data_IF_284024609659
#
_entry.id   IF_284024609659
#
_cell.length_a   1.000
_cell.length_b   1.000
_cell.length_c   1.000
_cell.angle_alpha   90.00
_cell.angle_beta   90.00
_cell.angle_gamma   90.00
#
_symmetry.space_group_name_H-M   'P 1'
#
loop_
_entity.id
_entity.type
_entity.pdbx_description
1 polymer ?
#
# COMPACT_ATOMS: atom_id res chain seq x y z
N UNK A 1 -16.99 9.78 10.83
CA UNK A 1 -16.60 10.43 10.02
C UNK A 1 -16.90 11.46 9.27
N UNK A 2 -16.70 12.31 8.52
CA UNK A 2 -17.11 13.81 8.45
C UNK A 2 -17.97 13.17 7.01
N UNK A 3 -19.05 14.22 7.05
CA UNK A 3 -20.22 14.00 5.99
C UNK A 3 -19.51 14.00 4.43
N UNK A 4 -18.91 15.14 4.45
CA UNK A 4 -18.15 15.53 3.30
C UNK A 4 -16.85 14.36 2.62
N UNK A 5 -16.35 14.01 4.08
CA UNK A 5 -15.39 12.58 3.14
C UNK A 5 -16.15 11.10 3.18
N UNK A 6 -17.08 10.77 3.42
CA UNK A 6 -17.96 10.06 2.69
C UNK A 6 -18.39 10.10 1.48
N UNK A 7 -18.92 11.39 1.34
CA UNK A 7 -19.36 11.78 -0.24
C UNK A 7 -18.40 11.61 -1.28
N UNK A 8 -17.59 12.28 -0.85
CA UNK A 8 -16.04 11.77 -1.77
C UNK A 8 -15.33 10.63 -2.07
N UNK A 9 -15.47 10.19 -0.85
CA UNK A 9 -15.20 8.61 -0.84
C UNK A 9 -15.95 7.29 -1.60
N UNK A 10 -17.29 7.90 -1.34
CA UNK A 10 -18.21 6.52 -2.59
C UNK A 10 -18.27 7.33 -3.98
N UNK A 11 -17.04 8.16 -4.39
CA UNK A 11 -17.18 8.36 -5.80
C UNK A 11 -15.82 8.03 -6.63
N UNK A 12 -14.68 7.41 -5.74
CA UNK A 12 -13.34 6.63 -6.32
C UNK A 12 -13.46 5.17 -6.57
N UNK A 13 -12.66 5.58 -7.77
CA UNK A 13 -12.68 3.85 -8.29
C UNK A 13 -10.98 3.34 -8.61
N UNK A 14 -10.19 4.11 -8.49
CA UNK A 14 -8.73 3.76 -8.25
C UNK A 14 -8.47 4.69 -6.80
N UNK A 15 -7.77 3.92 -6.09
CA UNK A 15 -6.18 4.21 -4.55
C UNK A 15 -5.00 4.02 -5.28
N UNK A 16 -4.14 4.92 -5.03
CA UNK A 16 -3.36 5.08 -4.99
C UNK A 16 -2.77 5.20 -4.25
N UNK A 17 -1.67 4.16 -3.32
CA UNK A 17 -0.78 3.90 -2.51
C UNK A 17 0.87 3.89 -2.82
N UNK A 18 1.02 5.46 -1.62
CA UNK A 18 2.58 5.45 -1.20
C UNK A 18 2.60 3.91 -0.48
N UNK A 19 4.18 3.74 -0.36
CA UNK A 19 5.24 2.96 0.67
C UNK A 19 5.16 3.33 1.80
N UNK A 20 6.66 3.79 1.84
CA UNK A 20 7.50 4.45 2.76
C UNK A 20 6.34 5.16 3.62
N UNK A 21 6.35 5.24 5.17
CA UNK A 21 5.29 5.70 6.02
C UNK A 21 3.70 5.83 5.73
N UNK A 22 3.28 4.55 4.63
CA UNK A 22 1.86 4.54 4.41
C UNK A 22 1.59 3.11 4.46
N UNK A 23 2.10 2.34 3.56
CA UNK A 23 1.88 1.07 3.52
C UNK A 23 2.69 0.22 4.70
N UNK A 24 4.32 0.97 5.21
CA UNK A 24 5.14 0.68 6.05
C UNK A 24 4.84 1.82 7.06
N UNK A 25 5.45 1.76 7.70
CA UNK A 25 5.64 3.05 9.09
C UNK A 25 6.89 3.71 8.74
N UNK A 26 7.55 3.81 8.04
CA UNK A 26 8.80 4.75 7.32
C UNK A 26 10.02 4.38 7.90
N UNK A 27 9.88 3.15 8.30
CA UNK A 27 11.04 2.75 8.97
C UNK A 27 11.86 2.06 7.96
N UNK A 28 13.19 2.27 7.99
CA UNK A 28 14.08 1.03 6.86
C UNK A 28 15.02 0.31 7.69
N UNK A 29 15.49 -0.62 6.98
CA UNK A 29 16.42 -1.21 7.82
C UNK A 29 17.14 -1.84 6.92
N UNK A 30 18.76 -1.43 7.31
CA UNK A 30 20.08 -1.90 6.40
C UNK A 30 20.71 -2.84 7.07
N UNK A 31 20.89 -3.57 6.33
CA UNK A 31 22.02 -5.00 5.99
C UNK A 31 23.30 -4.17 5.16
N UNK A 32 24.50 -5.08 5.55
CA UNK A 32 26.04 -5.23 5.42
C UNK A 32 25.83 -3.97 3.80
N UNK A 33 24.51 -4.90 3.12
CA UNK A 33 24.75 -4.17 1.68
C UNK A 33 23.78 -3.23 1.15
N UNK A 34 23.05 -2.36 1.98
CA UNK A 34 21.91 -2.02 1.89
C UNK A 34 21.00 -1.81 2.62
N UNK A 35 19.87 -1.30 1.78
CA UNK A 35 18.67 -1.70 2.36
C UNK A 35 17.87 -2.88 2.10
N UNK A 36 17.46 -3.78 3.16
CA UNK A 36 17.34 -5.30 3.05
C UNK A 36 15.82 -5.13 3.72
N UNK A 37 15.34 -4.85 4.47
CA UNK A 37 14.29 -5.08 4.85
C UNK A 37 13.16 -3.76 5.03
N UNK A 38 11.83 -4.34 4.22
CA UNK A 38 10.18 -3.29 4.88
C UNK A 38 9.53 -3.99 5.34
N UNK A 39 8.62 -3.24 6.23
CA UNK A 39 7.80 -4.05 7.79
C UNK A 39 6.17 -3.66 7.16
N UNK A 40 5.56 -4.40 6.32
CA UNK A 40 4.11 -4.28 6.01
C UNK A 40 3.47 -5.15 6.91
N UNK A 41 1.84 -4.30 7.29
CA UNK A 41 0.73 -4.77 7.93
C UNK A 41 0.17 -5.74 7.13
N UNK A 42 -0.11 -7.15 7.77
CA UNK A 42 -0.80 -8.22 7.58
C UNK A 42 -2.53 -7.61 6.72
N UNK A 43 -2.92 -7.04 8.00
CA UNK A 43 -4.18 -6.00 8.15
C UNK A 43 -4.64 -5.04 6.63
N UNK A 44 -3.93 -4.65 6.39
CA UNK A 44 -3.62 -3.59 5.41
C UNK A 44 -3.86 -4.01 4.10
N UNK A 45 -2.98 -5.81 4.05
CA UNK A 45 -3.43 -6.38 2.70
C UNK A 45 -4.57 -7.06 2.92
N UNK A 46 -5.57 -7.52 3.75
CA UNK A 46 -6.80 -7.96 3.35
C UNK A 46 -7.81 -7.02 3.40
N UNK A 47 -7.69 -5.58 3.57
CA UNK A 47 -8.20 -4.54 3.30
C UNK A 47 -8.14 -4.17 1.65
N UNK A 48 -6.91 -3.83 1.39
CA UNK A 48 -6.51 -4.13 -0.01
C UNK A 48 -7.23 -5.30 -0.91
N UNK A 49 -7.04 -6.19 -0.67
CA UNK A 49 -7.67 -7.13 -1.74
C UNK A 49 -9.25 -7.20 -1.42
N UNK A 50 -9.63 -6.60 -0.29
CA UNK A 50 -11.32 -6.29 0.06
C UNK A 50 -11.63 -5.42 -0.97
N UNK A 51 -11.19 -4.50 -1.30
CA UNK A 51 -11.49 -3.07 -1.57
C UNK A 51 -11.25 -3.75 -3.13
N UNK A 52 -10.35 -4.33 -3.86
CA UNK A 52 -10.00 -4.61 -5.39
C UNK A 52 -11.36 -5.38 -5.82
N UNK A 53 -11.70 -6.63 -4.74
CA UNK A 53 -12.98 -7.65 -5.21
C UNK A 53 -13.96 -6.59 -5.08
N UNK A 54 -14.47 -5.59 -4.34
CA UNK A 54 -15.30 -4.36 -4.70
C UNK A 54 -15.35 -3.64 -6.02
N UNK A 55 -14.67 -3.64 -6.74
CA UNK A 55 -14.36 -3.39 -7.99
C UNK A 55 -13.42 -1.72 -8.05
N UNK A 56 -12.93 -1.41 -7.00
CA UNK A 56 -12.07 -0.40 -7.24
C UNK A 56 -10.47 -0.74 -7.49
N UNK A 57 -10.14 -0.46 -7.98
CA UNK A 57 -8.61 -0.57 -8.70
C UNK A 57 -7.86 0.02 -8.20
N UNK A 58 -6.31 -0.64 -7.80
CA UNK A 58 -5.52 -0.37 -6.44
C UNK A 58 -4.15 -0.54 -7.16
N UNK A 59 -3.24 0.47 -7.00
CA UNK A 59 -2.05 0.22 -8.00
C UNK A 59 -0.98 1.43 -6.52
N UNK A 60 0.12 0.57 -6.88
CA UNK A 60 1.31 1.07 -5.13
C UNK A 60 2.54 2.31 -6.05
N UNK A 61 2.91 3.36 -6.00
CA UNK A 61 3.72 4.19 -6.22
C UNK A 61 4.97 4.67 -5.25
N UNK A 62 5.78 4.34 -5.85
CA UNK A 62 6.86 4.28 -4.40
C UNK A 62 8.06 5.55 -5.48
N UNK A 63 8.83 5.68 -4.74
CA UNK A 63 9.93 6.53 -5.09
C UNK A 63 11.70 5.92 -5.71
N UNK A 64 10.95 4.84 -4.83
CA UNK A 64 12.36 3.61 -5.43
C UNK A 64 11.89 2.33 -6.12
N UNK A 65 13.17 1.65 -6.70
CA UNK A 65 12.95 0.67 -7.20
C UNK A 65 13.15 -0.31 -5.65
N UNK A 66 12.77 -1.32 -5.11
CA UNK A 66 12.40 -2.08 -3.76
C UNK A 66 11.88 -3.43 -4.59
N UNK A 67 12.75 -4.37 -4.62
CA UNK A 67 11.97 -5.59 -4.56
C UNK A 67 11.36 -5.99 -3.25
N UNK A 68 11.43 -5.83 -2.41
CA UNK A 68 10.21 -6.01 -1.24
C UNK A 68 8.88 -5.53 -1.30
N UNK A 69 9.04 -3.86 -2.33
CA UNK A 69 7.50 -3.51 -2.49
C UNK A 69 7.24 -4.20 -4.24
N UNK A 70 7.95 -5.18 -4.65
CA UNK A 70 7.23 -5.45 -5.99
C UNK A 70 7.20 -6.85 -5.26
N UNK A 71 7.58 -8.06 -4.50
CA UNK A 71 7.12 -8.86 -3.75
C UNK A 71 5.60 -8.47 -2.95
N UNK A 72 5.87 -7.49 -2.38
CA UNK A 72 4.43 -7.11 -1.95
C UNK A 72 3.62 -6.79 -2.53
N UNK A 73 3.50 -6.16 -3.65
CA UNK A 73 2.44 -5.87 -4.61
C UNK A 73 1.90 -7.57 -5.44
N UNK A 74 3.00 -8.45 -5.68
CA UNK A 74 2.08 -9.75 -6.79
C UNK A 74 1.62 -10.05 -5.25
N UNK A 75 2.06 -9.93 -4.06
CA UNK A 75 1.22 -10.69 -3.16
C UNK A 75 -0.20 -10.67 -2.64
N UNK A 76 -0.63 -9.01 -3.16
CA UNK A 76 -1.70 -8.36 -3.10
C UNK A 76 -2.64 -9.06 -4.02
N UNK A 77 -2.24 -9.83 -5.01
CA UNK A 77 -3.19 -9.71 -6.83
C UNK A 77 -3.04 -9.13 -7.40
#
# INVERSE_FOLDING_TARGET
MKKAVRERAAKIKLLLLDVDGVLTDGSLYYGDNGEALKRFYVRDGSAIVWLQRSGIEVAIISGGNSPQVDARARGLG
#
